data_IF_147334123390
#
_entry.id   IF_147334123390
#
_cell.length_a   1.000
_cell.length_b   1.000
_cell.length_c   1.000
_cell.angle_alpha   90.00
_cell.angle_beta   90.00
_cell.angle_gamma   90.00
#
_symmetry.space_group_name_H-M   'P 1'
#
loop_
_entity.id
_entity.type
_entity.pdbx_description
1 polymer ?
#
# COMPACT_ATOMS: atom_id res chain seq x y z
N UNK A 1 -30.40 46.11 -13.72
CA UNK A 1 -30.20 44.84 -15.65
C UNK A 1 -29.53 43.44 -15.07
N UNK A 2 -30.00 42.36 -15.33
CA UNK A 2 -29.62 41.24 -15.09
C UNK A 2 -28.58 41.49 -16.03
N UNK A 3 -27.26 40.13 -16.14
CA UNK A 3 -27.24 39.07 -17.02
C UNK A 3 -26.04 38.12 -15.96
N UNK A 4 -26.67 36.85 -16.05
CA UNK A 4 -25.80 35.58 -15.62
C UNK A 4 -25.13 35.05 -17.11
N UNK A 5 -23.99 34.49 -16.69
CA UNK A 5 -23.12 33.90 -17.64
C UNK A 5 -22.91 32.66 -17.40
N UNK A 6 -22.75 31.58 -16.88
CA UNK A 6 -22.76 30.02 -16.77
C UNK A 6 -22.27 30.00 -18.48
N UNK A 7 -21.35 28.68 -18.61
CA UNK A 7 -20.86 28.22 -19.75
C UNK A 7 -20.36 26.84 -19.39
N UNK A 8 -21.42 25.99 -19.80
CA UNK A 8 -21.33 24.67 -19.62
C UNK A 8 -21.04 24.49 -20.95
N UNK A 9 -19.85 23.41 -20.56
CA UNK A 9 -19.47 22.65 -22.01
C UNK A 9 -19.88 21.07 -22.11
N UNK A 10 -20.78 20.71 -22.33
CA UNK A 10 -21.61 19.44 -22.91
C UNK A 10 -20.75 19.15 -24.03
N UNK A 11 -19.81 17.69 -23.89
CA UNK A 11 -19.29 17.38 -25.56
C UNK A 11 -20.20 16.09 -25.13
N UNK A 12 -20.81 15.93 -26.40
CA UNK A 12 -21.70 15.14 -26.99
C UNK A 12 -20.84 14.09 -28.06
N UNK A 13 -21.40 13.13 -27.85
CA UNK A 13 -20.63 11.60 -28.85
C UNK A 13 -21.40 11.33 -29.54
N UNK A 14 -20.75 11.44 -30.88
CA UNK A 14 -21.71 11.08 -32.02
C UNK A 14 -20.98 9.90 -32.38
N UNK A 15 -21.89 9.02 -32.62
CA UNK A 15 -22.30 7.49 -33.14
C UNK A 15 -21.76 7.16 -34.43
N UNK A 16 -20.95 6.43 -34.61
CA UNK A 16 -20.14 6.38 -36.43
C UNK A 16 -20.37 4.81 -36.30
N UNK A 17 -21.42 4.15 -36.87
CA UNK A 17 -21.31 2.85 -37.02
C UNK A 17 -20.46 2.27 -38.31
N UNK A 18 -19.58 1.35 -37.79
CA UNK A 18 -19.08 0.54 -39.08
C UNK A 18 -18.72 -0.81 -38.92
N UNK A 19 -19.25 -1.47 -39.97
CA UNK A 19 -19.58 -3.05 -40.20
C UNK A 19 -18.60 -3.66 -39.55
N UNK A 20 -19.18 -5.15 -39.10
CA UNK A 20 -17.92 -6.06 -39.03
C UNK A 20 -17.94 -6.74 -40.04
N UNK A 21 -16.63 -7.42 -40.78
CA UNK A 21 -16.79 -8.61 -41.52
C UNK A 21 -16.24 -10.08 -41.04
N UNK A 22 -16.73 -11.26 -41.66
CA UNK A 22 -17.10 -12.78 -40.82
C UNK A 22 -15.71 -13.17 -40.70
N UNK A 23 -16.04 -13.85 -39.71
CA UNK A 23 -15.14 -14.98 -39.04
C UNK A 23 -14.44 -16.12 -39.82
N UNK A 24 -13.21 -15.82 -40.07
CA UNK A 24 -12.92 -17.33 -41.35
C UNK A 24 -12.19 -18.52 -40.16
N UNK A 25 -13.09 -20.07 -40.47
CA UNK A 25 -13.03 -20.66 -39.37
C UNK A 25 -11.32 -21.29 -39.93
N UNK A 26 -10.37 -21.60 -38.66
CA UNK A 26 -9.43 -22.55 -38.74
C UNK A 26 -9.45 -24.34 -38.10
N UNK A 27 -8.82 -24.96 -39.11
CA UNK A 27 -9.07 -26.65 -38.72
C UNK A 27 -8.11 -27.24 -37.65
N UNK A 28 -8.85 -28.37 -36.91
CA UNK A 28 -8.14 -28.67 -36.00
C UNK A 28 -7.13 -29.64 -36.12
N UNK A 29 -6.66 -29.05 -34.91
CA UNK A 29 -4.98 -29.85 -34.95
C UNK A 29 -5.38 -31.37 -34.47
N UNK A 30 -4.90 -32.56 -35.05
CA UNK A 30 -4.31 -33.86 -34.75
C UNK A 30 -3.82 -33.78 -33.47
N UNK A 31 -4.22 -34.45 -32.23
CA UNK A 31 -3.46 -35.35 -31.42
C UNK A 31 -2.73 -36.37 -31.78
N UNK A 32 -1.28 -37.13 -31.56
CA UNK A 32 -0.94 -38.03 -31.67
C UNK A 32 -0.62 -38.67 -30.49
N UNK A 33 -1.40 -39.56 -30.27
CA UNK A 33 -1.12 -40.77 -29.48
C UNK A 33 -0.07 -41.29 -29.10
N UNK A 34 1.02 -41.01 -28.03
CA UNK A 34 2.32 -41.98 -27.62
C UNK A 34 1.22 -43.39 -26.52
N UNK A 35 2.19 -44.11 -26.76
CA UNK A 35 1.87 -45.74 -26.14
C UNK A 35 2.39 -45.71 -24.69
N UNK A 36 1.37 -46.00 -23.60
CA UNK A 36 1.90 -45.78 -22.48
C UNK A 36 1.72 -47.55 -22.06
N UNK A 37 2.37 -48.18 -21.49
CA UNK A 37 2.53 -49.95 -20.53
C UNK A 37 1.39 -50.23 -20.06
N UNK A 38 1.25 -51.44 -20.04
CA UNK A 38 -0.24 -51.38 -18.88
C UNK A 38 0.17 -52.58 -17.84
N UNK A 39 1.08 -52.16 -16.99
CA UNK A 39 0.94 -52.46 -15.53
C UNK A 39 1.38 -51.92 -14.58
N UNK A 40 0.16 -50.91 -13.85
CA UNK A 40 -0.25 -50.34 -12.57
C UNK A 40 -1.71 -50.07 -12.44
N UNK A 41 -2.46 -50.78 -11.54
CA UNK A 41 -3.69 -50.46 -11.20
C UNK A 41 -3.70 -49.85 -10.11
N UNK A 42 -3.84 -48.09 -10.52
CA UNK A 42 -3.99 -47.18 -8.83
C UNK A 42 -5.16 -46.66 -9.21
N UNK A 43 -6.29 -47.31 -8.93
CA UNK A 43 -7.45 -46.72 -8.61
C UNK A 43 -7.72 -44.39 -8.28
N UNK A 44 -7.71 -44.29 -9.29
CA UNK A 44 -8.09 -42.54 -8.95
C UNK A 44 -8.98 -42.32 -8.00
N UNK A 45 -9.23 -41.38 -6.74
CA UNK A 45 -10.31 -41.06 -5.84
C UNK A 45 -11.62 -40.23 -6.27
N UNK A 46 -12.63 -40.74 -6.36
CA UNK A 46 -14.00 -39.69 -6.42
C UNK A 46 -13.80 -38.47 -6.24
N UNK A 47 -13.99 -36.97 -6.26
CA UNK A 47 -14.21 -36.20 -5.46
C UNK A 47 -15.07 -35.72 -4.46
N UNK A 48 -14.87 -36.11 -3.06
CA UNK A 48 -15.44 -36.37 -1.88
C UNK A 48 -15.34 -34.83 -1.37
N UNK A 49 -16.70 -34.26 -1.17
CA UNK A 49 -16.92 -33.07 -0.24
C UNK A 49 -15.74 -33.24 1.01
N UNK A 50 -15.05 -32.11 1.32
CA UNK A 50 -14.66 -31.21 2.17
C UNK A 50 -15.34 -31.49 3.48
N UNK A 51 -14.93 -32.60 4.29
CA UNK A 51 -15.47 -32.48 5.44
C UNK A 51 -14.77 -31.92 6.49
N UNK A 52 -14.92 -30.61 6.86
CA UNK A 52 -14.80 -29.75 8.00
C UNK A 52 -12.98 -29.56 8.17
N UNK A 53 -12.86 -28.83 9.93
CA UNK A 53 -11.79 -28.41 10.02
C UNK A 53 -10.98 -29.08 10.61
N UNK A 54 -9.58 -30.12 10.45
CA UNK A 54 -8.95 -30.71 10.65
C UNK A 54 -8.39 -30.38 12.27
N UNK A 55 -8.81 -29.34 13.02
CA UNK A 55 -8.96 -29.81 14.48
C UNK A 55 -9.74 -30.07 15.52
N UNK A 56 -10.08 -31.08 15.45
CA UNK A 56 -10.94 -31.71 17.06
C UNK A 56 -10.37 -31.01 17.77
N UNK A 57 -11.11 -30.04 18.51
CA UNK A 57 -10.30 -29.75 20.11
C UNK A 57 -10.62 -30.64 21.16
N UNK A 58 -10.99 -31.79 20.69
CA UNK A 58 -11.93 -33.01 22.15
C UNK A 58 -10.46 -33.65 22.60
N UNK A 59 -9.62 -33.40 21.56
CA UNK A 59 -8.45 -34.47 22.14
C UNK A 59 -7.12 -34.14 22.80
N UNK A 60 -7.28 -32.29 23.11
CA UNK A 60 -6.01 -31.81 23.37
C UNK A 60 -6.35 -32.02 25.12
N UNK A 61 -5.17 -32.67 26.07
CA UNK A 61 -5.62 -31.98 27.21
C UNK A 61 -5.06 -31.53 27.87
N UNK A 62 -5.79 -30.47 28.51
CA UNK A 62 -5.15 -29.40 29.47
C UNK A 62 -4.03 -29.60 30.10
N UNK A 63 -2.49 -29.38 29.67
CA UNK A 63 -1.79 -28.76 30.71
C UNK A 63 -1.68 -28.25 31.73
N UNK A 64 -1.93 -28.05 33.03
CA UNK A 64 -2.20 -26.73 33.90
C UNK A 64 -0.46 -26.51 33.83
N UNK A 65 -0.20 -25.48 33.00
CA UNK A 65 1.27 -24.57 33.10
C UNK A 65 1.21 -24.44 35.31
N UNK A 66 2.01 -25.00 35.48
CA UNK A 66 1.90 -24.45 36.98
C UNK A 66 2.82 -23.02 37.05
N UNK A 67 2.13 -22.21 37.20
CA UNK A 67 2.77 -20.82 37.13
C UNK A 67 3.80 -20.23 38.67
N UNK A 68 4.65 -21.00 38.44
CA UNK A 68 5.90 -20.54 39.94
C UNK A 68 5.82 -18.84 40.00
N UNK A 69 5.22 -18.66 41.49
CA UNK A 69 4.77 -16.71 41.40
C UNK A 69 6.69 -16.81 41.79
N UNK A 70 6.93 -15.35 40.98
CA UNK A 70 8.26 -15.10 41.25
C UNK A 70 8.31 -14.54 42.44
N UNK A 71 9.36 -14.99 43.48
CA UNK A 71 9.61 -14.94 44.61
C UNK A 71 8.93 -13.57 45.24
N UNK A 72 9.26 -12.95 46.65
CA UNK A 72 9.02 -11.62 47.06
C UNK A 72 9.89 -11.00 46.82
N UNK A 73 11.23 -11.51 46.46
CA UNK A 73 12.44 -10.74 46.63
C UNK A 73 12.40 -9.70 44.99
N UNK A 74 11.88 -10.68 44.34
CA UNK A 74 12.12 -10.35 42.56
C UNK A 74 11.27 -9.50 42.42
N UNK A 75 9.87 -9.53 43.14
CA UNK A 75 8.83 -8.35 43.16
C UNK A 75 9.04 -6.99 43.45
N UNK A 76 9.63 -6.97 45.14
CA UNK A 76 10.42 -5.62 45.40
C UNK A 76 11.53 -5.30 44.68
N UNK A 77 13.05 -6.07 43.85
CA UNK A 77 13.54 -5.47 43.05
C UNK A 77 12.93 -4.68 41.93
N UNK A 78 12.18 -5.68 41.15
CA UNK A 78 11.41 -4.82 40.59
C UNK A 78 10.72 -3.56 40.30
N UNK A 79 9.86 -3.96 41.39
CA UNK A 79 9.19 -2.31 42.01
C UNK A 79 10.13 -0.97 41.78
N UNK A 80 11.06 -1.33 43.02
CA UNK A 80 11.94 -0.39 43.24
C UNK A 80 13.05 -0.15 41.68
N UNK A 81 13.08 -0.92 41.34
CA UNK A 81 13.68 -0.69 39.37
C UNK A 81 12.85 0.14 38.69
N UNK A 82 11.46 0.21 39.12
CA UNK A 82 10.31 0.57 38.19
C UNK A 82 10.46 2.01 38.72
N UNK A 83 10.85 2.41 40.57
CA UNK A 83 10.49 3.35 40.90
C UNK A 83 11.86 4.41 41.01
N UNK A 84 13.07 3.80 40.65
CA UNK A 84 14.34 4.48 40.16
C UNK A 84 13.96 5.00 38.14
N UNK A 85 13.64 4.17 37.29
CA UNK A 85 13.61 4.89 35.83
C UNK A 85 12.72 5.48 35.88
N UNK A 86 11.36 5.81 36.94
CA UNK A 86 10.34 7.04 36.78
C UNK A 86 10.88 8.02 37.16
N UNK A 87 12.13 7.88 38.75
CA UNK A 87 12.30 9.27 39.51
C UNK A 87 13.77 9.67 38.38
N UNK A 88 14.17 9.06 37.41
CA UNK A 88 15.28 9.34 36.62
C UNK A 88 14.81 10.30 35.53
N UNK A 89 13.86 9.64 34.95
CA UNK A 89 12.86 10.01 33.43
C UNK A 89 11.86 11.04 33.79
N UNK A 90 11.43 11.41 35.06
CA UNK A 90 10.68 12.86 34.77
C UNK A 90 11.54 13.67 34.76
N UNK A 91 12.46 14.58 35.02
CA UNK A 91 13.00 15.11 34.65
C UNK A 91 13.63 15.49 33.46
N UNK A 92 14.17 14.99 33.13
CA UNK A 92 14.29 15.13 31.44
C UNK A 92 13.21 15.65 30.50
N UNK A 93 11.64 14.40 30.75
CA UNK A 93 10.48 14.51 30.16
C UNK A 93 9.84 16.52 30.47
N UNK A 94 10.62 16.68 31.59
CA UNK A 94 9.69 18.34 31.86
C UNK A 94 11.15 18.98 31.26
N UNK A 95 12.21 19.29 30.94
CA UNK A 95 12.94 20.12 30.27
C UNK A 95 12.81 19.71 28.98
N UNK A 96 11.96 18.97 28.46
CA UNK A 96 11.40 18.97 26.98
C UNK A 96 10.61 19.44 26.71
N UNK A 97 9.53 20.32 27.50
CA UNK A 97 8.00 20.60 27.27
C UNK A 97 8.48 22.31 28.06
N UNK A 98 9.73 22.13 28.21
CA UNK A 98 10.14 23.77 28.76
C UNK A 98 10.63 24.72 27.50
N UNK A 99 11.25 24.24 26.51
CA UNK A 99 11.63 24.95 25.34
C UNK A 99 10.41 26.42 24.97
N UNK A 100 10.64 27.48 25.37
CA UNK A 100 10.30 28.39 24.51
C UNK A 100 10.42 28.64 22.79
N UNK A 101 8.84 28.73 22.38
CA UNK A 101 8.79 29.56 21.17
C UNK A 101 9.80 30.53 21.04
N UNK A 102 10.44 30.20 20.70
CA UNK A 102 11.42 31.65 20.25
C UNK A 102 11.42 31.70 18.67
N UNK A 103 11.11 32.85 18.12
CA UNK A 103 10.64 32.95 16.78
C UNK A 103 12.05 33.07 16.30
N UNK A 104 11.67 32.71 14.61
CA UNK A 104 12.73 33.32 13.37
C UNK A 104 13.84 32.55 13.16
N UNK A 105 13.64 31.25 12.25
CA UNK A 105 15.17 31.47 11.03
C UNK A 105 14.26 29.97 9.74
N UNK A 106 14.36 30.95 8.44
CA UNK A 106 14.24 29.94 6.93
C UNK A 106 12.91 29.37 7.46
N UNK A 107 12.50 29.33 6.09
CA UNK A 107 11.54 28.70 5.36
C UNK A 107 12.03 27.21 5.11
N UNK A 108 12.41 26.39 5.83
CA UNK A 108 12.59 24.65 5.22
C UNK A 108 11.08 24.64 4.44
N UNK A 109 11.30 23.84 3.33
CA UNK A 109 9.82 23.04 2.41
C UNK A 109 9.45 22.67 3.46
N UNK A 110 7.78 23.12 3.39
CA UNK A 110 6.96 22.36 5.02
C UNK A 110 6.39 21.18 4.32
N UNK A 111 8.06 20.40 4.24
CA UNK A 111 7.60 19.03 4.05
C UNK A 111 8.11 18.13 5.32
N UNK A 112 7.96 16.97 5.94
CA UNK A 112 8.50 16.20 7.30
C UNK A 112 8.47 15.08 6.76
N UNK A 113 9.60 13.89 7.02
CA UNK A 113 9.54 12.50 7.07
C UNK A 113 9.35 12.08 8.22
N UNK A 114 8.70 11.16 8.88
CA UNK A 114 8.11 10.48 9.52
C UNK A 114 9.12 9.51 9.94
N UNK A 115 10.17 10.16 11.43
CA UNK A 115 11.03 8.87 11.87
C UNK A 115 11.04 8.14 12.28
N UNK A 116 10.70 6.89 10.51
CA UNK A 116 10.65 5.18 10.72
C UNK A 116 11.82 5.25 9.97
N UNK A 117 12.53 3.98 10.58
CA UNK A 117 13.74 3.69 10.03
C UNK A 117 13.35 2.65 9.00
N UNK A 118 14.46 2.97 8.22
CA UNK A 118 15.04 1.90 6.81
C UNK A 118 14.22 2.70 5.86
N UNK A 119 13.01 3.75 5.34
CA UNK A 119 12.64 4.64 4.48
C UNK A 119 13.80 4.97 3.55
N UNK A 120 13.11 5.24 2.42
CA UNK A 120 14.13 5.73 1.37
C UNK A 120 13.78 7.22 1.50
N UNK A 121 14.84 8.08 0.84
CA UNK A 121 14.72 9.70 0.49
C UNK A 121 13.44 9.84 0.12
N UNK A 122 12.65 10.97 0.29
CA UNK A 122 11.67 11.53 -0.19
C UNK A 122 10.29 10.37 -0.01
N UNK A 123 10.48 9.52 0.91
CA UNK A 123 9.50 8.45 1.37
C UNK A 123 8.48 9.14 2.68
N UNK A 124 7.10 9.01 2.58
CA UNK A 124 6.50 9.12 3.49
C UNK A 124 6.39 10.88 4.24
N UNK A 125 6.55 11.33 2.48
CA UNK A 125 6.86 13.25 3.18
C UNK A 125 5.22 13.45 3.65
N UNK A 126 5.21 14.35 4.38
CA UNK A 126 4.30 15.21 5.18
C UNK A 126 4.47 16.93 4.48
N UNK A 127 3.21 17.17 4.15
CA UNK A 127 2.71 18.23 3.46
C UNK A 127 1.56 19.22 4.02
N UNK A 128 1.63 20.31 4.32
CA UNK A 128 0.98 21.19 4.48
C UNK A 128 -0.18 21.72 3.95
N UNK A 129 -1.54 21.97 4.47
CA UNK A 129 -2.40 22.66 3.84
C UNK A 129 -1.49 23.84 2.31
N UNK A 130 -2.33 24.76 1.53
CA UNK A 130 -1.98 26.08 1.34
C UNK A 130 -3.06 26.82 1.85
N UNK A 131 -4.60 26.19 1.74
CA UNK A 131 -5.34 27.27 1.91
C UNK A 131 -6.23 26.61 3.31
N UNK A 132 -6.55 27.09 4.50
CA UNK A 132 -7.00 26.48 5.73
C UNK A 132 -6.81 25.76 6.42
N UNK A 133 -7.88 24.88 7.11
CA UNK A 133 -7.17 23.85 7.71
C UNK A 133 -8.17 22.96 8.43
N UNK A 134 -8.61 21.56 7.90
CA UNK A 134 -9.46 20.87 8.01
C UNK A 134 -8.86 20.01 9.48
N UNK A 135 -8.17 20.03 10.14
CA UNK A 135 -7.10 19.18 10.72
C UNK A 135 -6.94 17.48 10.35
N UNK A 136 -7.30 17.33 9.13
CA UNK A 136 -7.58 15.61 8.46
C UNK A 136 -6.23 15.35 7.72
N UNK A 137 -5.73 14.51 7.92
CA UNK A 137 -4.77 13.65 7.15
C UNK A 137 -4.86 12.81 6.84
N UNK A 138 -4.62 12.67 4.77
CA UNK A 138 -4.89 11.67 4.14
C UNK A 138 -3.86 11.58 3.38
N UNK A 139 -3.44 9.96 3.66
CA UNK A 139 -2.62 9.22 3.39
C UNK A 139 -2.43 8.94 1.61
N UNK A 140 -1.59 9.46 0.94
CA UNK A 140 -1.96 9.37 0.07
C UNK A 140 -0.50 8.51 -1.17
N UNK A 141 -0.82 7.27 -1.29
CA UNK A 141 0.19 6.07 -1.49
C UNK A 141 0.54 5.74 -3.06
N UNK A 142 1.31 6.29 -3.74
CA UNK A 142 1.73 6.04 -5.07
C UNK A 142 2.15 4.69 -5.58
N UNK A 143 1.04 4.00 -6.37
CA UNK A 143 1.60 2.02 -6.32
C UNK A 143 2.66 2.33 -6.80
N UNK A 144 3.61 0.74 -6.59
CA UNK A 144 4.87 0.44 -7.01
C UNK A 144 6.18 1.59 -6.77
N UNK A 145 7.32 1.44 -7.94
CA UNK A 145 7.91 2.49 -7.86
C UNK A 145 9.53 1.57 -7.66
N UNK A 146 10.48 2.44 -8.24
CA UNK A 146 11.89 2.53 -7.92
C UNK A 146 11.90 0.99 -9.18
N UNK A 147 12.11 -0.32 -8.73
CA UNK A 147 12.72 -1.42 -9.49
C UNK A 147 11.25 -2.39 -9.28
N UNK A 148 10.28 -1.70 -8.99
CA UNK A 148 8.87 -2.12 -9.19
C UNK A 148 8.27 -1.49 -10.01
N UNK A 149 8.14 -1.85 -11.34
CA UNK A 149 7.46 -1.24 -12.62
C UNK A 149 5.48 -1.15 -12.45
N UNK A 150 5.13 -2.03 -11.48
CA UNK A 150 4.06 -2.26 -11.66
C UNK A 150 3.68 -3.04 -13.15
N UNK A 151 2.51 -2.17 -13.62
CA UNK A 151 2.22 -3.31 -15.22
C UNK A 151 2.83 -2.01 -16.22
N UNK A 152 3.18 -2.70 -17.36
CA UNK A 152 4.10 -1.88 -18.03
C UNK A 152 3.32 -2.17 -19.60
N UNK A 153 2.85 -1.21 -20.20
CA UNK A 153 1.91 -1.30 -21.39
C UNK A 153 2.45 -0.11 -22.17
N UNK A 154 1.40 0.11 -23.01
CA UNK A 154 1.81 0.43 -24.37
C UNK A 154 0.78 1.62 -24.92
N UNK A 155 1.66 3.13 -24.89
CA UNK A 155 0.20 4.30 -25.31
C UNK A 155 -0.33 3.92 -26.58
N UNK A 156 -0.90 4.98 -26.95
CA UNK A 156 -1.28 4.52 -28.61
C UNK A 156 -0.71 5.72 -29.52
N UNK A 157 0.40 6.00 -29.17
CA UNK A 157 1.73 6.75 -29.39
C UNK A 157 2.60 5.79 -30.03
N UNK A 158 2.64 3.88 -29.32
CA UNK A 158 3.89 3.23 -29.00
C UNK A 158 4.54 3.40 -28.31
N UNK A 159 4.45 4.43 -27.31
CA UNK A 159 5.31 4.27 -26.29
C UNK A 159 5.23 3.53 -25.28
N UNK A 160 6.06 2.98 -24.35
CA UNK A 160 6.12 2.20 -22.93
C UNK A 160 5.82 2.85 -21.88
N UNK A 161 5.03 2.80 -21.59
CA UNK A 161 3.99 3.23 -20.45
C UNK A 161 4.06 2.33 -18.98
N UNK A 162 4.71 3.06 -17.62
CA UNK A 162 4.87 1.82 -16.38
C UNK A 162 4.08 2.51 -15.16
N UNK A 163 2.81 1.59 -14.71
CA UNK A 163 2.12 1.64 -13.66
C UNK A 163 2.71 3.19 -13.19
N UNK A 164 3.94 2.48 -12.41
CA UNK A 164 4.68 3.17 -11.09
C UNK A 164 4.74 4.84 -11.74
N UNK A 165 5.01 5.43 -13.28
CA UNK A 165 5.02 6.29 -13.39
C UNK A 165 3.42 7.16 -13.22
N UNK A 166 2.73 6.33 -14.08
CA UNK A 166 1.20 6.76 -13.72
C UNK A 166 0.95 6.98 -12.56
N UNK A 167 0.91 6.15 -11.57
CA UNK A 167 0.28 6.44 -10.49
C UNK A 167 1.42 7.62 -9.58
N UNK A 168 2.21 7.49 -9.57
CA UNK A 168 3.19 8.93 -8.72
C UNK A 168 2.51 10.29 -9.90
N UNK A 169 2.24 10.25 -10.64
CA UNK A 169 1.78 11.41 -11.56
C UNK A 169 0.15 12.14 -11.31
N UNK A 170 -0.56 10.78 -10.88
CA UNK A 170 -1.95 10.81 -10.22
C UNK A 170 -1.86 11.60 -8.92
N UNK A 171 -0.98 10.63 -8.37
CA UNK A 171 -0.68 10.89 -6.69
C UNK A 171 -0.25 12.17 -6.31
N UNK A 172 0.74 12.92 -7.36
CA UNK A 172 0.89 13.92 -7.38
C UNK A 172 -0.32 15.64 -7.55
N UNK A 173 -0.69 15.25 -8.23
CA UNK A 173 -2.33 15.81 -8.78
C UNK A 173 -3.10 15.99 -7.73
N UNK A 174 -3.36 14.32 -6.93
CA UNK A 174 -4.08 14.10 -5.75
C UNK A 174 -3.22 15.25 -4.68
N UNK A 175 -2.73 15.21 -4.14
CA UNK A 175 -1.43 15.83 -2.91
C UNK A 175 -2.39 17.46 -3.45
N UNK A 176 -1.77 18.03 -4.86
CA UNK A 176 -2.03 19.46 -4.68
C UNK A 176 -3.33 19.90 -4.47
N UNK A 177 -4.59 18.98 -5.07
CA UNK A 177 -5.88 19.00 -5.02
C UNK A 177 -6.49 19.00 -3.10
N UNK A 178 -5.38 17.99 -2.60
CA UNK A 178 -5.89 18.06 -1.26
C UNK A 178 -5.69 18.70 -0.70
N UNK A 179 -3.89 19.31 -0.89
CA UNK A 179 -3.65 20.23 0.05
C UNK A 179 -4.21 21.72 0.16
N UNK A 180 -5.17 22.08 -1.34
CA UNK A 180 -5.53 23.21 -1.47
C UNK A 180 -7.33 23.13 -0.73
N UNK A 181 -7.47 22.10 -0.69
CA UNK A 181 -8.71 21.98 0.37
C UNK A 181 -8.94 21.73 2.08
N UNK A 182 -7.49 22.36 2.37
CA UNK A 182 -7.36 22.61 3.90
C UNK A 182 -7.00 20.86 4.51
N UNK A 183 -6.40 19.92 3.46
CA UNK A 183 -5.89 19.01 4.20
C UNK A 183 -4.37 18.65 4.66
N UNK A 184 -3.76 17.75 5.22
CA UNK A 184 -2.50 17.69 5.59
C UNK A 184 -2.71 16.71 4.40
N UNK A 185 -1.16 16.52 3.64
CA UNK A 185 -0.79 15.05 3.17
C UNK A 185 0.47 14.77 3.23
N UNK A 186 0.26 13.31 3.32
CA UNK A 186 1.25 12.57 3.33
C UNK A 186 1.48 11.63 2.01
N UNK A 187 2.74 11.79 1.32
CA UNK A 187 3.15 10.72 0.15
C UNK A 187 3.66 9.55 0.94
N UNK A 188 3.11 8.47 0.17
CA UNK A 188 3.99 7.38 0.17
C UNK A 188 5.42 7.35 -0.37
N UNK A 189 5.54 7.87 -1.23
CA UNK A 189 6.88 8.68 -2.53
C UNK A 189 6.53 9.48 -2.76
N UNK A 190 7.56 10.37 -3.11
CA UNK A 190 7.57 11.28 -3.98
C UNK A 190 8.30 11.65 -5.36
N UNK A 191 8.86 10.14 -5.14
CA UNK A 191 9.79 10.14 -6.41
C UNK A 191 9.84 8.90 -7.11
N UNK A 192 10.45 7.94 -8.13
CA UNK A 192 10.19 6.93 -8.52
C UNK A 192 11.49 5.71 -7.99
N UNK A 193 10.96 5.99 -6.45
CA UNK A 193 11.80 4.96 -5.95
C UNK A 193 10.20 3.77 -4.99
N UNK A 194 10.81 2.90 -4.31
CA UNK A 194 10.29 2.27 -3.30
C UNK A 194 10.01 3.15 -1.75
N UNK A 195 9.30 2.95 -1.02
CA UNK A 195 9.05 3.68 0.10
C UNK A 195 10.15 3.01 1.35
N UNK A 196 10.79 1.75 1.17
CA UNK A 196 12.12 1.18 1.82
C UNK A 196 13.33 1.39 0.94
N UNK A 197 14.29 1.41 2.08
CA UNK A 197 15.67 1.34 1.75
C UNK A 197 15.92 -0.10 0.94
N UNK A 198 16.57 -0.28 -0.22
CA UNK A 198 16.32 -1.57 -0.54
C UNK A 198 17.67 -2.47 0.37
N UNK A 199 17.11 -3.66 0.92
CA UNK A 199 19.16 -4.19 0.90
C UNK A 199 19.17 -5.46 -0.10
N UNK A 200 20.41 -5.95 -0.38
CA UNK A 200 20.89 -6.87 -1.30
C UNK A 200 19.60 -7.97 -1.59
N UNK A 201 18.89 -8.25 -0.33
CA UNK A 201 18.24 -9.72 -0.91
C UNK A 201 16.70 -9.11 -1.46
N UNK A 202 16.78 -7.67 -1.45
CA UNK A 202 15.49 -7.80 -1.87
C UNK A 202 15.50 -7.07 -3.55
N UNK A 203 16.18 -7.60 -4.06
CA UNK A 203 16.51 -6.91 -5.65
C UNK A 203 17.50 -8.45 -6.37
N UNK A 204 16.67 -8.83 -7.22
CA UNK A 204 17.29 -10.06 -8.07
C UNK A 204 17.26 -9.60 -9.53
N UNK A 205 18.22 -9.46 -10.51
CA UNK A 205 18.49 -9.52 -11.80
C UNK A 205 17.86 -7.73 -12.05
N UNK A 206 17.74 -7.03 -11.19
CA UNK A 206 17.59 -5.35 -11.58
C UNK A 206 15.68 -5.46 -11.17
N UNK A 207 14.94 -6.76 -10.91
CA UNK A 207 14.04 -6.24 -10.01
C UNK A 207 13.66 -6.27 -8.79
N UNK A 208 12.81 -6.21 -8.20
CA UNK A 208 12.22 -6.62 -6.76
C UNK A 208 12.16 -7.39 -6.38
N UNK A 209 12.25 -8.06 -5.68
CA UNK A 209 11.81 -9.33 -5.02
C UNK A 209 10.59 -9.48 -4.62
N UNK A 210 9.42 -10.33 -4.56
CA UNK A 210 8.09 -10.85 -4.06
C UNK A 210 8.82 -10.07 -1.86
N UNK A 211 9.58 -10.44 -1.94
CA UNK A 211 9.88 -10.32 -0.62
C UNK A 211 10.13 -8.71 -0.08
N UNK A 212 11.12 -8.41 -1.29
CA UNK A 212 10.89 -6.86 -1.06
C UNK A 212 9.52 -5.76 -1.23
N UNK A 213 9.06 -6.44 -2.03
CA UNK A 213 7.62 -5.61 -2.49
C UNK A 213 6.78 -5.70 -1.20
N UNK A 214 6.84 -7.09 -0.42
CA UNK A 214 5.84 -7.28 0.98
C UNK A 214 6.45 -6.05 1.61
N UNK A 215 8.06 -6.28 2.22
CA UNK A 215 8.69 -4.91 2.95
C UNK A 215 8.17 -3.67 2.55
N UNK A 216 7.84 -3.35 1.50
CA UNK A 216 7.83 -1.87 0.88
C UNK A 216 5.95 -1.90 0.77
N UNK A 217 5.27 -2.50 0.75
CA UNK A 217 3.53 -2.53 1.28
C UNK A 217 3.75 -2.22 3.05
N UNK A 218 4.30 -3.08 3.98
CA UNK A 218 4.11 -2.68 5.43
C UNK A 218 4.46 -1.33 5.37
N UNK A 219 5.98 -1.09 4.83
CA UNK A 219 6.36 0.28 5.37
C UNK A 219 5.22 1.27 4.90
N UNK A 220 4.65 1.45 3.44
CA UNK A 220 3.51 2.38 2.94
C UNK A 220 2.62 2.05 4.33
N UNK A 221 1.62 0.58 4.66
CA UNK A 221 0.99 1.00 5.73
C UNK A 221 1.87 1.33 7.45
N UNK A 222 2.38 1.14 7.41
CA UNK A 222 3.30 1.78 8.99
C UNK A 222 3.63 3.42 8.36
N UNK A 223 3.64 3.75 7.68
CA UNK A 223 3.54 5.37 6.96
C UNK A 223 2.32 5.98 7.35
N UNK A 224 1.30 5.15 6.86
CA UNK A 224 -0.17 6.04 6.85
C UNK A 224 -0.47 5.96 8.84
N UNK A 225 -0.50 4.84 9.14
CA UNK A 225 -0.83 4.66 10.63
C UNK A 225 0.46 5.67 11.57
N UNK A 226 1.51 5.91 11.10
CA UNK A 226 2.53 6.76 12.15
C UNK A 226 2.05 8.15 11.30
N UNK A 227 1.39 8.36 10.37
CA UNK A 227 1.15 9.81 10.17
C UNK A 227 0.05 10.27 10.88
N UNK A 228 -1.24 9.34 11.58
CA UNK A 228 -2.46 9.79 12.07
C UNK A 228 -3.07 9.71 11.02
N UNK A 229 -2.72 8.85 9.38
CA UNK A 229 -3.61 9.19 8.68
C UNK A 229 -5.13 9.22 9.37
N UNK A 230 -6.26 9.94 8.62
CA UNK A 230 -7.59 9.89 8.82
C UNK A 230 -8.35 8.77 7.90
N UNK A 231 -7.61 8.46 6.51
CA UNK A 231 -7.46 7.66 5.10
C UNK A 231 -6.35 7.58 4.32
N UNK A 232 -6.29 6.06 3.91
CA UNK A 232 -5.26 5.72 3.30
C UNK A 232 -5.89 5.88 1.86
N UNK A 233 -5.24 6.33 0.60
CA UNK A 233 -6.00 6.29 -1.31
C UNK A 233 -4.93 5.78 -1.18
N UNK A 234 -4.76 4.45 -1.76
CA UNK A 234 -3.72 3.98 -2.57
C UNK A 234 -4.26 3.71 -4.17
N UNK A 235 -2.94 4.14 -4.81
CA UNK A 235 -3.45 4.64 -6.52
C UNK A 235 -2.42 3.70 -7.16
N UNK A 236 -3.43 2.80 -8.31
CA UNK A 236 -2.91 1.71 -9.36
C UNK A 236 -3.34 1.58 -10.11
N UNK A 237 -2.78 1.23 -11.28
CA UNK A 237 -3.07 1.11 -12.90
C UNK A 237 -3.13 -0.80 -13.24
N UNK A 238 -4.13 -1.32 -12.77
CA UNK A 238 -4.01 -2.57 -13.11
C UNK A 238 -4.00 -2.53 -14.30
N UNK A 239 -4.01 -4.24 -14.76
CA UNK A 239 -3.33 -4.53 -16.20
C UNK A 239 -4.19 -5.97 -16.21
N UNK A 240 -4.48 -6.07 -17.18
CA UNK A 240 -5.62 -7.47 -17.70
C UNK A 240 -4.80 -8.29 -19.47
N UNK A 241 -4.80 -9.32 -19.52
CA UNK A 241 -3.97 -9.80 -20.50
C UNK A 241 -5.48 -9.53 -21.66
N UNK A 242 -6.70 -9.70 -21.47
CA UNK A 242 -7.35 -8.94 -22.44
C UNK A 242 -7.47 -7.75 -22.62
N UNK A 243 -7.35 -6.80 -23.66
CA UNK A 243 -6.94 -5.78 -24.00
C UNK A 243 -8.28 -4.81 -24.26
N UNK A 244 -9.45 -5.80 -24.21
CA UNK A 244 -11.19 -5.01 -24.32
C UNK A 244 -11.34 -4.66 -22.62
N UNK A 245 -10.46 -5.29 -21.59
CA UNK A 245 -10.85 -5.12 -20.39
C UNK A 245 -10.44 -3.98 -20.08
N UNK A 246 -11.22 -2.74 -19.47
CA UNK A 246 -10.91 -1.27 -18.73
C UNK A 246 -12.09 -0.76 -18.12
N UNK A 247 -12.03 0.46 -17.39
CA UNK A 247 -12.88 1.04 -16.38
C UNK A 247 -11.53 1.03 -15.02
N UNK A 248 -12.81 1.97 -14.28
CA UNK A 248 -12.40 2.17 -12.99
C UNK A 248 -13.00 1.20 -11.96
N UNK A 249 -12.13 0.97 -10.97
CA UNK A 249 -12.62 0.07 -9.70
C UNK A 249 -12.23 0.79 -8.35
N UNK A 250 -12.56 0.27 -7.32
CA UNK A 250 -12.44 1.00 -6.13
C UNK A 250 -12.34 -0.23 -4.99
N UNK A 251 -11.76 -0.91 -4.54
CA UNK A 251 -11.22 -1.55 -3.48
C UNK A 251 -11.03 -0.87 -1.98
N UNK A 252 -12.01 -1.19 -0.90
CA UNK A 252 -12.13 -0.97 -0.01
C UNK A 252 -11.97 -2.52 1.27
N UNK A 253 -11.22 -2.01 2.21
CA UNK A 253 -11.47 -2.61 3.57
C UNK A 253 -13.00 -2.68 4.25
N UNK A 254 -13.51 -3.21 3.92
CA UNK A 254 -14.67 -3.65 5.03
C UNK A 254 -15.09 -3.10 6.72
N UNK A 255 -13.62 -4.07 7.16
CA UNK A 255 -13.60 -3.92 8.39
C UNK A 255 -13.13 -2.29 8.78
N UNK A 256 -12.75 -1.34 7.87
CA UNK A 256 -12.20 -0.03 7.67
C UNK A 256 -12.56 0.37 7.00
N UNK A 257 -14.17 1.12 6.60
CA UNK A 257 -14.25 1.43 6.03
C UNK A 257 -14.43 3.26 6.00
#
# INVERSE_FOLDING_TARGET
>A
MSLFGRTNSSWSFSCCSMSTPPLRRRPPWRRTAASADPSRSEREPEPGTLRGPIANSRHVSARPRRRQAPSALFRTALACALVATLALAIPRVIDAFRQPDGNGRATKPNSSQPALAGLEAGACMSFAPTHGRLNKTVFVDAGHGGLDPGVVGTSASGRTVQEKDATLAVATRLMAALRNDGYVVVMARTQDTTVIKLAATDSNYGAITSSGVHRDLVARAACANAAGADVLVSIHFDGFSDPTVGGTETFYDAARP
#
